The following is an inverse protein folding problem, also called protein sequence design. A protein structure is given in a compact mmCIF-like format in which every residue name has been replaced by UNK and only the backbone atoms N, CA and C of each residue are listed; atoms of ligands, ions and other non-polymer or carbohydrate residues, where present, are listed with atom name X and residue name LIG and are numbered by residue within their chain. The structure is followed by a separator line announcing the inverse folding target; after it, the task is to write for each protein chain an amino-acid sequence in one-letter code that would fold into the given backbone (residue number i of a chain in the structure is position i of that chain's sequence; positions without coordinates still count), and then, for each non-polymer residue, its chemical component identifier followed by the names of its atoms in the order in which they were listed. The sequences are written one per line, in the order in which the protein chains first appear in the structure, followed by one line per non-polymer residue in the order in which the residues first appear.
data_IF_276573802168
#
_entry.id   IF_276573802168
#
_cell.length_a   1.000
_cell.length_b   1.000
_cell.length_c   1.000
_cell.angle_alpha   90.00
_cell.angle_beta   90.00
_cell.angle_gamma   90.00
#
_symmetry.space_group_name_H-M   'P 1'
#
loop_
_entity.id
_entity.type
_entity.pdbx_description
1 polymer ?
#
# COMPACT_ATOMS: atom_id res chain seq x y z
N UNK A 1 -17.17 12.98 3.15
CA UNK A 1 -15.62 12.42 3.72
C UNK A 1 -14.56 12.21 2.44
N UNK A 2 -14.06 12.94 1.24
CA UNK A 2 -13.11 12.81 0.21
C UNK A 2 -11.89 11.79 0.40
N UNK A 3 -12.22 10.34 0.73
CA UNK A 3 -10.75 9.67 1.59
C UNK A 3 -9.91 10.43 0.16
N UNK A 4 -8.98 11.28 1.06
CA UNK A 4 -7.66 11.83 0.34
C UNK A 4 -6.49 10.44 0.00
N UNK A 5 -6.59 10.10 -0.95
CA UNK A 5 -5.82 9.39 -1.54
C UNK A 5 -4.48 10.56 -2.67
N UNK A 6 -3.41 9.83 -3.17
CA UNK A 6 -2.70 10.67 -3.80
C UNK A 6 -2.90 10.39 -4.95
N UNK A 7 -2.17 10.96 -5.74
CA UNK A 7 -1.98 10.90 -7.82
C UNK A 7 -1.00 9.29 -7.61
N UNK A 8 -1.74 8.35 -8.13
CA UNK A 8 -0.90 6.98 -8.26
C UNK A 8 -0.14 7.36 -9.45
N UNK A 9 0.99 6.48 -9.02
CA UNK A 9 2.42 6.56 -9.96
C UNK A 9 2.99 5.58 -10.33
N UNK A 10 3.01 4.39 -9.35
CA UNK A 10 3.07 2.77 -9.68
C UNK A 10 1.44 2.33 -9.09
N UNK A 11 1.28 0.98 -9.29
CA UNK A 11 0.44 0.21 -9.04
C UNK A 11 0.57 -1.15 -8.91
N UNK A 12 0.99 -2.38 -7.95
CA UNK A 12 1.13 -3.04 -7.88
C UNK A 12 0.07 -4.43 -7.30
N UNK A 13 -0.13 -5.41 -7.86
CA UNK A 13 -0.93 -6.65 -7.00
C UNK A 13 -0.42 -7.51 -6.26
N UNK A 14 -0.79 -7.80 -4.92
CA UNK A 14 0.22 -9.02 -4.40
C UNK A 14 -1.03 -9.94 -4.94
N UNK A 15 -0.99 -11.06 -5.49
CA UNK A 15 -1.45 -12.43 -6.18
C UNK A 15 -0.95 -13.28 -4.81
N UNK A 16 -2.49 -14.14 -4.15
CA UNK A 16 -1.71 -15.53 -3.44
C UNK A 16 -1.53 -16.42 -4.08
N UNK A 17 -1.38 -17.98 -4.24
CA UNK A 17 -0.65 -19.10 -4.47
C UNK A 17 -1.77 -19.36 -5.85
N UNK A 18 -3.04 -19.01 -6.32
CA UNK A 18 -4.42 -19.56 -6.72
C UNK A 18 -4.48 -18.40 -7.51
N UNK A 19 -3.52 -17.46 -7.82
CA UNK A 19 -3.99 -16.58 -8.77
C UNK A 19 -4.81 -15.23 -8.24
N UNK A 20 -5.23 -15.33 -7.00
CA UNK A 20 -6.15 -14.03 -7.05
C UNK A 20 -5.47 -13.25 -5.89
N UNK A 21 -5.65 -12.00 -6.34
CA UNK A 21 -5.24 -10.07 -5.49
C UNK A 21 -5.99 -10.32 -4.23
N UNK A 22 -5.29 -10.45 -3.47
CA UNK A 22 -5.06 -10.25 -2.21
C UNK A 22 -4.93 -8.84 -1.36
N UNK A 23 -4.12 -7.56 -2.03
CA UNK A 23 -3.56 -6.63 -2.01
C UNK A 23 -3.33 -5.83 -3.30
N UNK A 24 -3.37 -4.60 -3.01
CA UNK A 24 -3.27 -3.72 -4.08
C UNK A 24 -2.82 -2.06 -3.41
N UNK A 25 -1.15 -2.69 -3.91
CA UNK A 25 0.10 -1.39 -3.17
C UNK A 25 -0.11 -0.16 -4.56
N UNK A 26 -0.21 1.19 -4.34
CA UNK A 26 0.03 2.08 -4.84
C UNK A 26 0.43 3.01 -4.09
N UNK A 27 2.19 3.08 -4.99
CA UNK A 27 3.10 4.31 -5.10
C UNK A 27 2.28 5.46 -5.71
N UNK A 28 2.09 6.41 -3.98
CA UNK A 28 1.28 8.18 -4.75
C UNK A 28 2.60 8.99 -4.68
N UNK A 29 2.08 10.28 -5.58
CA UNK A 29 3.30 11.38 -5.65
C UNK A 29 4.04 11.85 -4.35
N UNK A 30 3.49 11.82 -3.40
CA UNK A 30 3.80 12.31 -2.04
C UNK A 30 4.66 11.38 -1.59
N UNK A 31 5.28 10.15 -2.23
CA UNK A 31 5.99 8.92 -1.47
C UNK A 31 5.71 7.95 -0.68
N UNK A 32 4.42 8.15 -0.20
CA UNK A 32 3.48 7.54 0.24
C UNK A 32 2.89 6.11 -0.36
N UNK A 33 2.77 5.00 0.27
CA UNK A 33 2.03 3.74 -0.42
C UNK A 33 1.18 3.21 0.32
N UNK A 34 -0.26 3.44 -1.07
CA UNK A 34 -1.53 3.30 -0.47
C UNK A 34 -1.48 1.56 -0.16
N UNK A 35 -1.96 1.20 0.50
CA UNK A 35 -2.07 -0.61 0.63
C UNK A 35 -3.83 -0.82 0.89
N UNK A 36 -4.04 -0.99 -0.01
CA UNK A 36 -5.70 -2.18 0.07
C UNK A 36 -5.81 -3.77 0.00
N UNK A 37 -6.76 -3.80 1.32
CA UNK A 37 -6.86 -5.15 1.91
C UNK A 37 -8.40 -5.39 1.02
N UNK A 38 -7.66 -6.24 -0.39
CA UNK A 38 -8.67 -6.51 -1.13
C UNK A 38 -9.81 -7.35 -0.50
N UNK A 39 -9.93 -7.94 0.88
CA UNK A 39 -10.77 -9.12 1.52
C UNK A 39 -11.66 -7.83 2.24
N UNK A 40 -11.17 -6.94 2.65
CA UNK A 40 -11.72 -6.21 3.67
C UNK A 40 -12.12 -5.24 3.17
N UNK A 41 -11.64 -4.18 2.02
CA UNK A 41 -11.71 -2.59 1.94
C UNK A 41 -10.75 -1.84 2.39
N UNK A 42 -10.32 -2.53 3.87
CA UNK A 42 -9.55 -1.64 4.71
C UNK A 42 -8.31 -1.17 3.77
N UNK A 43 -7.82 0.48 4.04
CA UNK A 43 -6.65 0.62 3.74
C UNK A 43 -5.47 0.96 4.53
N UNK A 44 -4.39 1.09 4.10
CA UNK A 44 -3.66 1.63 5.25
C UNK A 44 -2.38 2.51 4.42
N UNK A 45 -2.01 3.60 5.13
CA UNK A 45 -0.81 4.54 4.48
C UNK A 45 -0.13 4.34 4.72
N UNK A 46 1.56 4.00 4.21
CA UNK A 46 2.60 3.92 4.31
C UNK A 46 3.58 4.60 4.35
N UNK A 47 4.82 5.47 4.49
CA UNK A 47 5.61 6.36 4.40
C UNK A 47 6.51 5.61 3.93
N UNK A 48 7.08 5.55 2.62
CA UNK A 48 8.12 4.59 1.99
C UNK A 48 9.42 4.39 2.09
N UNK A 49 9.82 5.97 2.93
CA UNK A 49 10.93 6.52 3.21
C UNK A 49 11.27 6.44 4.55
N UNK A 50 10.02 6.45 5.26
CA UNK A 50 10.74 6.02 7.02
C UNK A 50 10.19 4.70 7.36
N UNK A 51 9.23 3.66 6.53
CA UNK A 51 8.55 2.30 6.84
C UNK A 51 7.64 2.98 7.49
N UNK A 52 6.91 4.01 8.24
CA UNK A 52 5.88 4.23 8.98
C UNK A 52 4.74 4.08 8.56
N UNK A 53 3.72 3.55 9.37
CA UNK A 53 2.57 3.41 9.02
C UNK A 53 1.72 4.80 9.41
N UNK A 54 1.35 5.79 8.56
CA UNK A 54 0.24 6.75 8.96
C UNK A 54 -1.38 6.73 9.21
N UNK A 55 -1.74 5.66 8.48
CA UNK A 55 -3.11 5.55 9.68
C UNK A 55 -3.60 4.59 10.93
N UNK A 56 -3.88 5.67 11.70
CA UNK A 56 -4.20 4.91 12.77
C UNK A 56 -5.17 4.00 13.12
N UNK A 57 -4.37 2.87 14.54
CA UNK A 57 -5.01 2.00 14.48
C UNK A 57 -5.28 0.66 13.32
N UNK A 58 -4.11 0.57 12.01
CA UNK A 58 -4.03 -0.08 11.15
C UNK A 58 -2.27 -1.07 12.10
N UNK A 59 -2.44 -2.24 11.46
CA UNK A 59 -0.83 -2.73 11.79
C UNK A 59 -0.80 -3.75 10.27
N UNK A 60 0.05 -3.30 9.70
CA UNK A 60 0.40 -3.32 8.63
C UNK A 60 1.92 -4.88 8.75
N UNK A 61 1.48 -5.37 8.19
CA UNK A 61 2.61 -7.03 8.49
C UNK A 61 3.73 -6.19 7.73
N UNK A 62 5.00 -6.96 8.07
CA UNK A 62 6.56 -6.63 7.51
C UNK A 62 6.66 -6.55 6.44
N UNK A 63 6.30 -7.79 5.60
CA UNK A 63 6.28 -8.40 4.37
C UNK A 63 5.84 -7.51 3.30
N UNK A 64 4.28 -6.77 3.86
CA UNK A 64 3.84 -5.54 3.26
C UNK A 64 4.26 -4.41 3.36
N UNK A 65 5.12 -3.76 4.67
CA UNK A 65 5.85 -3.05 4.62
C UNK A 65 7.28 -2.82 3.44
N UNK A 66 7.72 -4.13 3.54
CA UNK A 66 9.22 -4.59 2.76
C UNK A 66 8.79 -4.03 1.37
N UNK A 67 7.85 -4.59 1.11
CA UNK A 67 7.00 -4.18 -0.30
C UNK A 67 6.91 -3.47 -0.79
N UNK A 68 5.95 -2.30 0.18
CA UNK A 68 5.65 -0.64 -0.04
C UNK A 68 6.92 -0.33 -0.15
N UNK A 69 7.74 -0.37 0.67
CA UNK A 69 9.65 0.56 1.19
C UNK A 69 10.51 0.36 -0.54
N UNK A 70 10.55 -0.77 -0.96
CA UNK A 70 10.90 -1.28 -2.34
C UNK A 70 10.17 -0.46 -3.35
N UNK A 71 9.14 -0.18 -3.60
CA UNK A 71 8.28 0.48 -4.77
C UNK A 71 9.46 1.83 -5.25
N UNK A 72 9.71 1.82 -6.53
CA UNK A 72 10.32 2.74 -6.82
C UNK A 72 9.75 3.11 -8.26
N UNK A 73 9.55 4.39 -8.67
CA UNK A 73 9.44 4.66 -10.02
C UNK A 73 10.62 4.06 -11.01
N UNK A 74 10.34 3.21 -12.21
CA UNK A 74 11.21 2.54 -13.28
C UNK A 74 11.96 3.30 -13.78
#
# INVERSE_FOLDING_TARGET
MTDSFGIPLVTEDLIDCFGQPTHRLVLEIDGTVTITFLSSGVKARVDSATRAVLTPGVTVPSQLLDHAVSMRLG
#
